data_IF_360213928494
#
_entry.id   IF_360213928494
#
_cell.length_a   1.000
_cell.length_b   1.000
_cell.length_c   1.000
_cell.angle_alpha   90.00
_cell.angle_beta   90.00
_cell.angle_gamma   90.00
#
_symmetry.space_group_name_H-M   'P 1'
#
loop_
_entity.id
_entity.type
_entity.pdbx_description
1 polymer ?
#
# COMPACT_ATOMS: atom_id res chain seq x y z
N UNK A 1 -11.65 12.63 -10.73
CA UNK A 1 -11.56 12.90 -12.37
C UNK A 1 -11.47 11.60 -12.69
N UNK A 2 -11.49 10.47 -12.81
CA UNK A 2 -11.57 9.27 -13.53
C UNK A 2 -13.49 9.58 -14.30
N UNK A 3 -14.35 9.11 -13.24
CA UNK A 3 -15.65 9.20 -13.14
C UNK A 3 -16.01 10.25 -14.37
N UNK A 4 -15.72 11.25 -14.61
CA UNK A 4 -15.81 12.30 -14.88
C UNK A 4 -15.51 11.98 -16.91
N UNK A 5 -14.73 11.15 -17.29
CA UNK A 5 -14.54 10.68 -18.21
C UNK A 5 -14.86 9.07 -18.53
N UNK A 6 -15.95 8.47 -17.80
CA UNK A 6 -16.37 7.52 -18.22
C UNK A 6 -17.49 8.03 -19.47
N UNK A 7 -18.35 6.84 -20.12
CA UNK A 7 -19.51 6.57 -20.56
C UNK A 7 -20.24 6.24 -19.81
N UNK A 8 -21.60 5.81 -19.99
CA UNK A 8 -22.19 5.42 -19.50
C UNK A 8 -22.41 3.81 -19.01
N UNK A 9 -21.93 3.10 -20.32
CA UNK A 9 -21.20 1.76 -20.18
C UNK A 9 -19.99 1.21 -19.46
N UNK A 10 -19.31 2.69 -19.76
CA UNK A 10 -18.20 2.16 -18.48
C UNK A 10 -17.92 2.56 -17.07
N UNK A 11 -19.24 3.47 -16.74
CA UNK A 11 -19.91 3.32 -15.38
C UNK A 11 -20.28 2.39 -14.98
N UNK A 12 -21.25 1.60 -15.92
CA UNK A 12 -21.64 0.31 -15.94
C UNK A 12 -20.53 -0.83 -15.51
N UNK A 13 -19.97 -0.58 -16.07
CA UNK A 13 -18.41 -1.86 -16.01
C UNK A 13 -17.51 -1.22 -14.62
N UNK A 14 -17.57 -0.43 -14.60
CA UNK A 14 -17.31 -0.04 -12.84
C UNK A 14 -17.87 -0.94 -11.91
N UNK A 15 -19.16 -0.41 -11.71
CA UNK A 15 -19.65 -1.22 -10.55
C UNK A 15 -19.62 -2.26 -10.83
N UNK A 16 -19.75 -3.06 -12.04
CA UNK A 16 -19.67 -4.73 -11.96
C UNK A 16 -18.42 -5.05 -11.81
N UNK A 17 -17.42 -4.34 -12.01
CA UNK A 17 -15.54 -4.83 -11.76
C UNK A 17 -15.82 -4.94 -10.24
N UNK A 18 -16.74 -4.13 -9.81
CA UNK A 18 -16.79 -4.32 -7.78
C UNK A 18 -16.95 -5.34 -7.42
N UNK A 19 -18.39 -5.56 -8.23
CA UNK A 19 -19.26 -6.99 -7.75
C UNK A 19 -18.76 -8.20 -8.07
N UNK A 20 -17.77 -8.17 -9.60
CA UNK A 20 -17.37 -9.63 -9.89
C UNK A 20 -15.85 -9.71 -8.86
N UNK A 21 -15.37 -8.91 -8.30
CA UNK A 21 -13.88 -8.81 -7.41
C UNK A 21 -14.35 -9.71 -6.07
N UNK A 22 -15.45 -8.69 -5.49
CA UNK A 22 -16.07 -8.72 -3.95
C UNK A 22 -16.84 -10.46 -4.30
N UNK A 23 -16.90 -11.05 -5.48
CA UNK A 23 -18.04 -12.44 -5.44
C UNK A 23 -16.84 -12.93 -5.52
N UNK A 24 -15.68 -13.12 -6.10
CA UNK A 24 -14.21 -13.59 -6.17
C UNK A 24 -13.96 -13.86 -4.63
N UNK A 25 -13.81 -12.79 -3.95
CA UNK A 25 -13.00 -12.93 -2.65
C UNK A 25 -14.22 -13.69 -1.73
N UNK A 26 -15.98 -13.24 -2.21
CA UNK A 26 -16.60 -14.50 -1.49
C UNK A 26 -16.42 -16.25 -1.79
N UNK A 27 -16.12 -16.29 -3.32
CA UNK A 27 -16.07 -17.86 -3.58
C UNK A 27 -15.17 -18.65 -2.20
N UNK A 28 -14.12 -17.62 -1.99
CA UNK A 28 -12.73 -18.37 -1.28
C UNK A 28 -13.26 -18.57 0.26
N UNK A 29 -14.19 -17.50 0.86
CA UNK A 29 -14.91 -17.37 2.25
C UNK A 29 -13.85 -16.28 2.58
N UNK A 30 -13.70 -14.85 1.88
CA UNK A 30 -13.09 -14.12 2.08
C UNK A 30 -11.37 -14.26 2.57
N UNK A 31 -10.54 -12.88 2.74
CA UNK A 31 -9.18 -12.31 2.18
C UNK A 31 -8.67 -13.44 3.20
N UNK A 32 -8.41 -14.06 4.41
CA UNK A 32 -7.62 -14.88 4.27
C UNK A 32 -7.16 -16.04 3.96
N UNK A 33 -7.94 -16.70 3.27
CA UNK A 33 -8.66 -17.78 2.15
C UNK A 33 -7.94 -17.47 1.23
N UNK A 34 -8.11 -16.40 0.43
CA UNK A 34 -7.59 -15.80 -0.94
C UNK A 34 -5.99 -16.04 -1.09
N UNK A 35 -5.38 -15.59 0.24
CA UNK A 35 -3.72 -16.09 0.51
C UNK A 35 -3.22 -17.74 0.22
N UNK A 36 -4.40 -19.13 0.39
CA UNK A 36 -3.80 -20.20 0.95
C UNK A 36 -4.54 -21.27 -0.27
N UNK A 37 -6.04 -20.80 -0.96
CA UNK A 37 -6.71 -21.47 -2.04
C UNK A 37 -6.41 -21.38 -3.10
N UNK A 38 -6.39 -19.70 -3.74
CA UNK A 38 -6.22 -19.61 -5.36
C UNK A 38 -4.70 -19.91 -5.42
N UNK A 39 -4.56 -20.57 -6.81
CA UNK A 39 -2.83 -20.52 -7.23
C UNK A 39 -2.82 -19.15 -8.14
N UNK A 40 -1.46 -18.76 -8.02
CA UNK A 40 -1.15 -17.55 -8.85
C UNK A 40 -1.86 -17.30 -10.02
N UNK A 41 -1.68 -18.47 -10.96
CA UNK A 41 -2.42 -18.02 -12.45
C UNK A 41 -4.00 -18.37 -12.08
N UNK A 42 -4.62 -18.30 -11.25
CA UNK A 42 -6.46 -18.41 -10.76
C UNK A 42 -6.58 -16.83 -10.53
N UNK A 43 -5.76 -16.65 -9.38
CA UNK A 43 -5.37 -14.64 -9.07
C UNK A 43 -5.18 -14.04 -10.25
N UNK A 44 -4.41 -14.30 -11.02
CA UNK A 44 -3.67 -13.40 -12.25
C UNK A 44 -4.84 -13.02 -13.18
N UNK A 45 -5.46 -14.63 -13.46
CA UNK A 45 -6.45 -14.51 -14.48
C UNK A 45 -7.93 -13.88 -14.23
N UNK A 46 -8.41 -14.23 -12.72
CA UNK A 46 -9.04 -13.11 -12.63
C UNK A 46 -9.21 -12.07 -12.50
N UNK A 47 -7.87 -11.51 -12.02
CA UNK A 47 -7.84 -10.11 -11.98
C UNK A 47 -7.46 -9.09 -12.90
N UNK A 48 -7.09 -10.05 -13.83
CA UNK A 48 -6.77 -9.43 -15.20
C UNK A 48 -8.21 -9.37 -16.11
N UNK A 49 -9.34 -10.14 -15.84
CA UNK A 49 -10.67 -10.38 -16.26
C UNK A 49 -11.73 -9.02 -15.99
N UNK A 50 -11.55 -8.59 -14.39
CA UNK A 50 -12.05 -8.06 -13.81
C UNK A 50 -11.60 -6.25 -14.34
N UNK A 51 -10.16 -6.36 -14.46
CA UNK A 51 -9.53 -5.32 -14.99
C UNK A 51 -9.27 -4.84 -16.72
N UNK A 52 -10.17 -5.74 -17.08
CA UNK A 52 -10.10 -5.30 -18.30
C UNK A 52 -11.34 -4.83 -18.91
N UNK A 53 -12.50 -5.11 -17.60
CA UNK A 53 -13.50 -4.18 -17.79
C UNK A 53 -13.69 -2.75 -18.08
N UNK A 54 -12.59 -2.50 -17.39
CA UNK A 54 -12.41 -0.83 -17.16
C UNK A 54 -11.47 -0.88 -18.51
N UNK A 55 -11.35 0.44 -19.41
CA UNK A 55 -9.94 1.24 -20.52
C UNK A 55 -8.99 1.46 -19.56
N UNK A 56 -7.82 0.92 -20.10
CA UNK A 56 -6.72 1.30 -19.21
C UNK A 56 -6.56 3.12 -19.72
N UNK A 57 -7.42 3.75 -19.99
CA UNK A 57 -6.46 4.96 -20.32
C UNK A 57 -7.72 6.50 -19.79
N UNK A 58 -8.74 6.05 -19.37
CA UNK A 58 -9.65 6.37 -18.67
C UNK A 58 -9.09 8.11 -17.63
N UNK A 59 -8.01 7.84 -17.27
CA UNK A 59 -6.96 8.93 -16.87
C UNK A 59 -7.07 9.70 -17.64
N UNK A 60 -5.78 9.06 -18.66
CA UNK A 60 -5.40 9.73 -19.73
C UNK A 60 -6.18 10.36 -20.87
N UNK A 61 -7.25 10.31 -20.82
CA UNK A 61 -8.52 11.09 -21.18
C UNK A 61 -9.06 12.49 -20.74
N UNK A 62 -8.68 12.05 -19.02
CA UNK A 62 -8.51 13.08 -18.05
C UNK A 62 -8.09 14.17 -18.33
N UNK A 63 -6.54 13.99 -18.34
CA UNK A 63 -5.39 14.80 -18.55
C UNK A 63 -5.12 15.78 -19.67
N UNK A 64 -5.70 14.78 -20.93
CA UNK A 64 -5.96 15.75 -22.05
C UNK A 64 -7.56 16.63 -22.25
N UNK A 65 -8.42 16.31 -21.46
CA UNK A 65 -9.44 17.50 -21.12
C UNK A 65 -8.98 18.61 -20.35
N UNK A 66 -7.44 18.31 -19.75
CA UNK A 66 -7.45 19.56 -18.93
C UNK A 66 -6.24 20.18 -20.02
N UNK A 67 -5.54 19.67 -20.65
CA UNK A 67 -4.71 20.21 -21.49
C UNK A 67 -5.14 21.12 -22.42
N UNK A 68 -6.60 20.25 -23.04
CA UNK A 68 -7.56 21.61 -24.09
C UNK A 68 -8.09 22.40 -23.33
N UNK A 69 -8.42 22.14 -21.99
CA UNK A 69 -9.28 23.46 -21.27
C UNK A 69 -7.92 24.16 -20.95
N UNK A 70 -6.53 24.02 -20.35
CA UNK A 70 -5.93 24.88 -20.24
C UNK A 70 -5.64 25.79 -20.95
N UNK A 71 -5.47 25.28 -22.62
CA UNK A 71 -4.99 25.92 -24.13
C UNK A 71 -6.02 26.91 -24.65
N UNK A 72 -6.95 26.53 -24.17
CA UNK A 72 -8.25 27.45 -24.66
C UNK A 72 -7.70 28.88 -24.40
N UNK A 73 -6.83 29.54 -23.55
CA UNK A 73 -6.18 31.03 -23.44
C UNK A 73 -5.21 30.85 -24.16
N UNK A 74 -4.82 30.48 -25.70
CA UNK A 74 -3.82 30.67 -26.58
C UNK A 74 -2.59 29.73 -26.66
N UNK A 75 -2.46 28.62 -25.89
CA UNK A 75 -1.50 26.82 -25.37
C UNK A 75 -2.20 26.33 -26.57
N UNK A 76 -0.75 25.80 -26.79
CA UNK A 76 -0.99 24.27 -27.95
C UNK A 76 -1.92 23.36 -27.05
N UNK A 77 -2.97 22.51 -26.92
CA UNK A 77 -3.45 21.66 -26.11
C UNK A 77 -2.51 20.34 -25.57
N UNK A 78 -1.55 20.19 -26.66
CA UNK A 78 -0.84 18.82 -26.82
C UNK A 78 0.15 19.12 -25.93
N UNK A 79 1.05 20.51 -26.26
CA UNK A 79 2.12 20.42 -25.55
C UNK A 79 1.92 20.55 -24.03
N UNK A 80 0.68 21.14 -23.42
CA UNK A 80 0.24 20.88 -22.30
C UNK A 80 0.02 19.98 -21.79
N UNK A 81 -0.77 18.82 -22.55
CA UNK A 81 -0.90 17.14 -21.70
C UNK A 81 0.38 16.91 -21.60
N UNK A 82 1.42 17.30 -22.52
CA UNK A 82 3.12 16.62 -22.54
C UNK A 82 3.27 16.97 -21.10
N UNK A 83 3.22 18.57 -20.69
CA UNK A 83 3.71 18.81 -19.22
C UNK A 83 2.84 18.69 -18.33
N UNK A 84 1.16 18.52 -18.50
CA UNK A 84 0.76 17.91 -16.97
C UNK A 84 0.78 16.00 -16.89
N UNK A 85 1.05 15.46 -17.92
CA UNK A 85 1.72 14.27 -17.60
C UNK A 85 3.03 13.82 -17.34
N UNK A 86 4.04 14.66 -17.90
CA UNK A 86 5.62 14.93 -17.42
C UNK A 86 5.11 15.48 -15.48
N UNK A 87 4.64 16.31 -15.28
CA UNK A 87 4.13 16.24 -13.79
C UNK A 87 3.75 15.48 -12.72
N UNK A 88 2.41 14.89 -13.56
CA UNK A 88 2.18 13.58 -13.03
C UNK A 88 3.73 12.27 -12.53
N UNK A 89 4.12 11.70 -14.05
CA UNK A 89 5.16 11.01 -13.72
C UNK A 89 6.33 11.75 -12.64
N UNK A 90 6.59 12.68 -12.49
CA UNK A 90 7.51 13.39 -11.59
C UNK A 90 6.98 12.79 -10.26
N UNK A 91 5.65 13.93 -10.07
CA UNK A 91 5.35 13.77 -8.66
C UNK A 91 4.73 12.58 -8.13
N UNK A 92 4.29 11.57 -9.16
CA UNK A 92 3.46 9.95 -8.90
C UNK A 92 5.02 8.98 -8.32
N UNK A 93 6.31 9.49 -8.59
CA UNK A 93 7.62 9.20 -8.92
C UNK A 93 8.36 9.28 -7.49
N UNK A 94 8.23 10.72 -7.20
CA UNK A 94 8.62 11.11 -5.69
C UNK A 94 7.78 10.86 -4.57
N UNK A 95 6.58 10.95 -4.87
CA UNK A 95 5.69 10.66 -3.61
C UNK A 95 5.52 8.85 -3.44
N UNK A 96 5.81 8.18 -4.39
CA UNK A 96 5.58 6.57 -4.37
C UNK A 96 6.98 5.86 -3.58
N UNK A 97 8.39 6.89 -3.80
CA UNK A 97 9.38 6.91 -2.98
C UNK A 97 9.34 7.04 -1.77
N UNK A 98 8.69 8.48 -1.67
CA UNK A 98 8.53 8.88 -0.18
C UNK A 98 7.81 8.08 0.33
N UNK A 99 6.83 7.56 -0.10
CA UNK A 99 5.53 6.64 1.05
C UNK A 99 6.18 5.13 1.20
N UNK A 100 6.86 4.47 0.28
CA UNK A 100 7.00 3.69 0.47
C UNK A 100 8.46 3.42 1.51
N UNK A 101 9.30 4.70 1.70
CA UNK A 101 10.09 4.74 2.57
C UNK A 101 9.69 4.78 4.29
N UNK A 102 8.11 6.01 3.77
CA UNK A 102 7.85 6.15 5.69
C UNK A 102 7.07 4.92 6.11
N UNK A 103 6.69 4.16 4.97
CA UNK A 103 6.15 2.85 5.05
C UNK A 103 4.44 3.41 5.33
N UNK A 104 3.79 4.54 4.05
CA UNK A 104 2.62 5.00 4.08
C UNK A 104 2.18 4.22 3.63
N UNK A 105 0.82 3.65 3.48
CA UNK A 105 -0.18 2.53 3.37
C UNK A 105 -1.73 2.98 2.97
N UNK A 106 -2.97 2.27 3.12
CA UNK A 106 -4.14 3.11 2.94
C UNK A 106 -4.29 4.24 1.66
N UNK A 107 -3.78 3.40 0.74
CA UNK A 107 -3.61 4.71 -0.78
C UNK A 107 -4.69 4.03 -1.49
N UNK A 108 -5.95 4.03 -1.08
CA UNK A 108 -7.06 4.29 -1.72
C UNK A 108 -7.32 5.10 -3.16
N UNK A 109 -8.35 5.59 -3.66
CA UNK A 109 -8.49 6.39 -4.52
C UNK A 109 -8.93 7.94 -4.08
N UNK A 110 -9.48 7.81 -2.80
CA UNK A 110 -9.80 9.35 -2.10
C UNK A 110 -8.62 9.88 -1.25
N UNK A 111 -7.57 8.88 -1.36
CA UNK A 111 -6.18 9.52 -0.32
C UNK A 111 -5.45 10.05 -1.69
N UNK A 112 -5.52 10.21 -3.00
CA UNK A 112 -4.54 10.42 -3.62
C UNK A 112 -5.77 11.57 -4.25
N UNK A 113 -4.82 12.82 -4.42
CA UNK A 113 -5.90 13.92 -5.10
C UNK A 113 -4.68 14.19 -6.37
N UNK A 114 -5.57 14.71 -7.43
CA UNK A 114 -4.67 15.15 -8.66
C UNK A 114 -4.74 17.06 -8.73
N UNK A 115 -3.69 17.86 -8.68
CA UNK A 115 -3.91 19.23 -8.88
C UNK A 115 -4.11 19.34 -10.18
N UNK A 116 -5.07 20.09 -10.25
CA UNK A 116 -5.79 20.07 -11.58
C UNK A 116 -5.14 21.17 -12.74
N UNK A 117 -4.08 22.32 -12.45
CA UNK A 117 -3.41 23.12 -13.32
C UNK A 117 -2.05 22.92 -13.33
N UNK A 118 -1.65 21.61 -12.20
CA UNK A 118 -0.45 21.27 -12.36
C UNK A 118 -0.27 20.15 -12.93
N UNK A 119 -1.39 19.36 -13.05
CA UNK A 119 -1.19 17.88 -13.22
C UNK A 119 -0.49 17.14 -12.47
N UNK A 120 0.38 17.68 -11.16
CA UNK A 120 0.62 16.77 -9.97
C UNK A 120 -0.36 16.34 -9.18
N UNK A 121 -0.02 14.92 -8.27
CA UNK A 121 -0.40 13.92 -7.95
C UNK A 121 0.02 14.14 -6.39
N UNK A 122 -0.94 14.30 -4.99
CA UNK A 122 -0.63 14.39 -3.80
C UNK A 122 -1.65 13.81 -3.63
N UNK A 123 -0.72 13.07 -2.37
CA UNK A 123 -1.15 12.25 -1.16
C UNK A 123 -1.75 12.88 0.16
N UNK A 124 -2.95 12.55 0.58
CA UNK A 124 -3.40 13.16 1.94
C UNK A 124 -3.62 12.05 2.51
N UNK A 125 -4.19 12.41 3.68
CA UNK A 125 -4.13 11.43 4.82
C UNK A 125 -3.50 10.50 4.97
N UNK A 126 -2.62 10.89 6.16
CA UNK A 126 -1.30 9.68 6.62
C UNK A 126 -1.39 8.94 8.03
N UNK A 127 -2.95 8.44 8.19
CA UNK A 127 -3.45 7.97 9.32
C UNK A 127 -2.58 6.23 9.39
N UNK A 128 -2.24 5.94 8.43
CA UNK A 128 -1.34 4.69 8.10
C UNK A 128 0.28 4.84 7.39
N UNK A 129 0.79 5.03 8.59
CA UNK A 129 2.15 5.39 8.50
C UNK A 129 2.73 4.48 9.21
N UNK A 130 4.34 4.73 7.98
CA UNK A 130 5.41 3.49 8.72
C UNK A 130 4.95 1.94 8.96
N UNK A 131 4.15 1.39 8.25
CA UNK A 131 4.21 0.31 7.81
C UNK A 131 2.71 -0.50 9.06
N UNK A 132 2.01 0.60 8.87
CA UNK A 132 0.61 0.38 10.06
C UNK A 132 -0.05 -0.40 8.98
N UNK A 133 -0.77 -0.27 7.64
CA UNK A 133 -1.79 -0.90 7.08
C UNK A 133 -1.21 -2.19 6.19
N UNK A 134 0.35 -2.67 6.72
CA UNK A 134 0.52 -3.98 6.52
C UNK A 134 0.96 -4.72 7.89
N UNK A 135 1.03 -3.76 8.72
CA UNK A 135 0.62 -5.06 10.30
C UNK A 135 -0.39 -5.24 11.09
N UNK A 136 -1.53 -4.07 10.91
CA UNK A 136 -2.87 -4.01 11.48
C UNK A 136 -3.45 -4.09 10.95
N UNK A 137 -4.00 -3.93 10.37
CA UNK A 137 -5.42 -4.44 9.02
C UNK A 137 -5.49 -5.56 8.58
N UNK A 138 -6.79 -6.12 8.95
CA UNK A 138 -6.78 -7.12 8.27
C UNK A 138 -6.63 -8.48 7.34
N UNK A 139 -6.84 -7.32 6.16
CA UNK A 139 -6.22 -7.29 4.64
C UNK A 139 -5.24 -6.92 5.14
N UNK A 140 -3.58 -7.43 5.09
CA UNK A 140 -2.68 -6.35 4.84
C UNK A 140 -2.63 -5.94 3.04
N UNK A 141 -1.81 -4.46 3.39
CA UNK A 141 -1.32 -3.42 2.08
C UNK A 141 0.14 -4.49 1.46
N UNK A 142 0.33 -4.72 0.93
CA UNK A 142 2.04 -5.95 0.14
C UNK A 142 1.83 -5.36 -0.68
N UNK A 143 1.23 -3.98 -1.20
CA UNK A 143 2.35 -3.33 -2.44
C UNK A 143 2.66 -1.88 -1.64
N UNK A 144 4.16 -1.52 -2.06
CA UNK A 144 4.66 -0.88 -1.54
C UNK A 144 4.20 0.76 -2.13
N UNK A 145 3.53 0.82 -2.37
CA UNK A 145 2.65 2.12 -3.01
C UNK A 145 1.47 1.96 -4.20
N UNK A 146 0.60 2.98 -4.29
CA UNK A 146 -0.29 2.39 -5.50
C UNK A 146 0.28 2.91 -6.68
N UNK A 147 0.14 1.65 -7.28
CA UNK A 147 0.44 2.10 -9.16
C UNK A 147 -0.36 1.13 -9.80
N UNK A 148 -1.80 1.69 -10.04
CA UNK A 148 -2.48 0.64 -10.77
C UNK A 148 -2.48 1.29 -12.33
N UNK A 149 -3.35 0.39 -13.50
CA UNK A 149 -3.92 0.63 -14.63
C UNK A 149 -3.92 1.85 -14.87
N UNK A 150 -4.92 2.38 -14.48
CA UNK A 150 -4.70 4.03 -14.25
C UNK A 150 -4.10 4.46 -14.78
N UNK A 151 -3.09 4.79 -13.66
CA UNK A 151 -1.89 5.88 -13.20
C UNK A 151 -0.67 5.31 -14.78
N UNK A 152 -0.91 3.77 -14.87
CA UNK A 152 0.05 3.41 -16.05
C UNK A 152 -0.54 3.76 -17.25
N UNK A 153 -1.58 3.93 -17.54
CA UNK A 153 -2.59 4.42 -18.68
C UNK A 153 -2.26 5.71 -18.90
N UNK A 154 -2.48 6.53 -18.19
CA UNK A 154 -2.06 8.18 -18.17
C UNK A 154 -0.60 7.99 -18.65
N UNK A 155 0.31 7.37 -18.12
CA UNK A 155 2.01 7.07 -18.31
C UNK A 155 2.04 7.00 -19.49
N UNK A 156 1.17 5.93 -20.48
CA UNK A 156 1.59 5.38 -21.93
C UNK A 156 1.89 6.10 -22.82
N UNK A 157 2.36 5.81 -23.71
CA UNK A 157 3.01 4.63 -23.86
C UNK A 157 4.33 4.24 -22.90
N UNK A 158 5.14 4.49 -22.22
CA UNK A 158 6.18 4.40 -21.73
C UNK A 158 6.00 4.14 -20.21
N UNK A 159 4.76 3.70 -19.52
CA UNK A 159 4.46 2.69 -18.91
C UNK A 159 5.62 3.44 -17.15
N UNK A 160 5.71 2.03 -17.44
CA UNK A 160 7.10 2.18 -15.60
C UNK A 160 8.05 2.88 -15.54
N UNK A 161 8.71 2.96 -17.23
CA UNK A 161 10.06 3.09 -17.74
C UNK A 161 9.79 4.70 -17.71
N UNK A 162 11.47 5.37 -18.38
CA UNK A 162 11.19 6.83 -18.33
C UNK A 162 11.26 7.29 -17.04
N UNK A 163 9.93 8.44 -17.31
CA UNK A 163 9.84 9.52 -16.38
C UNK A 163 9.82 8.95 -15.04
N UNK A 164 8.67 7.83 -14.68
CA UNK A 164 8.84 7.41 -13.50
C UNK A 164 9.67 6.88 -12.54
N UNK A 165 10.12 6.00 -13.63
CA UNK A 165 11.15 5.45 -13.01
C UNK A 165 12.41 6.35 -12.76
N UNK A 166 12.94 7.39 -13.42
CA UNK A 166 13.55 8.06 -13.04
C UNK A 166 13.47 9.28 -12.21
N UNK A 167 12.18 9.70 -11.97
CA UNK A 167 11.43 10.10 -10.80
C UNK A 167 12.11 9.58 -9.79
N UNK A 168 11.83 8.16 -9.38
CA UNK A 168 12.24 6.59 -8.46
C UNK A 168 13.64 7.12 -8.13
N UNK A 169 13.92 6.90 -9.46
CA UNK A 169 15.80 6.58 -8.88
C UNK A 169 16.40 8.28 -7.82
N UNK A 170 16.28 9.26 -9.12
CA UNK A 170 16.43 10.67 -8.52
C UNK A 170 15.94 10.80 -6.76
N UNK A 171 14.89 10.13 -6.52
CA UNK A 171 14.15 10.29 -5.21
C UNK A 171 14.74 9.77 -4.23
N UNK A 172 15.12 8.17 -4.58
CA UNK A 172 15.70 7.20 -3.55
C UNK A 172 17.00 7.49 -3.81
N UNK A 173 18.07 7.87 -4.78
CA UNK A 173 19.34 8.24 -4.33
C UNK A 173 19.52 9.83 -3.84
N UNK A 174 18.32 10.78 -3.98
CA UNK A 174 18.78 11.87 -2.79
C UNK A 174 18.26 11.23 -1.24
N UNK A 175 17.09 10.40 -0.98
CA UNK A 175 17.39 10.08 -0.02
C UNK A 175 17.91 9.45 0.81
N UNK A 176 18.88 8.62 0.21
CA UNK A 176 19.99 8.16 0.45
C UNK A 176 21.45 8.70 1.09
N UNK A 177 21.50 9.37 0.12
CA UNK A 177 22.51 10.85 0.25
C UNK A 177 22.40 11.53 1.43
N UNK A 178 21.26 11.42 1.70
CA UNK A 178 20.78 11.98 3.03
C UNK A 178 20.28 11.25 4.02
N UNK A 179 20.65 10.09 4.22
CA UNK A 179 19.88 9.07 5.41
C UNK A 179 19.69 9.81 6.84
N UNK A 180 21.05 9.86 6.97
CA UNK A 180 20.90 10.62 8.51
C UNK A 180 20.46 11.05 9.10
N UNK A 181 20.26 12.73 8.20
CA UNK A 181 18.97 13.44 8.38
C UNK A 181 17.55 12.95 8.62
N UNK A 182 17.22 11.98 7.06
CA UNK A 182 15.66 11.13 7.24
C UNK A 182 15.57 10.61 8.44
N UNK A 183 16.68 9.45 8.85
CA UNK A 183 16.47 9.00 10.00
C UNK A 183 16.26 9.48 11.45
N UNK A 184 16.86 10.72 11.42
CA UNK A 184 16.80 11.35 12.39
C UNK A 184 15.03 11.96 12.71
N UNK A 185 14.89 12.74 11.50
CA UNK A 185 13.43 13.22 11.73
C UNK A 185 12.41 12.45 11.62
N UNK A 186 12.67 11.26 11.29
CA UNK A 186 11.96 9.60 11.40
C UNK A 186 12.25 9.98 13.37
N UNK A 187 13.09 9.64 13.57
CA UNK A 187 13.52 9.09 15.19
C UNK A 187 12.85 9.77 15.98
N UNK A 188 13.10 11.34 15.74
CA UNK A 188 12.39 12.09 16.43
C UNK A 188 10.74 12.11 16.64
N UNK A 189 10.42 12.08 15.20
CA UNK A 189 8.81 11.73 14.76
C UNK A 189 8.31 10.61 15.82
N UNK A 190 8.69 9.74 15.45
CA UNK A 190 7.98 7.97 15.91
C UNK A 190 8.01 8.58 17.57
N UNK A 191 9.02 8.84 18.48
CA UNK A 191 9.12 8.97 19.98
C UNK A 191 8.36 10.56 20.15
N UNK A 192 7.84 10.50 19.31
CA UNK A 192 6.84 11.72 20.07
C UNK A 192 5.51 11.05 20.28
N UNK A 193 5.35 11.72 21.50
CA UNK A 193 4.40 10.42 22.91
C UNK A 193 2.81 11.50 22.24
N UNK A 194 2.70 12.35 21.86
CA UNK A 194 1.29 13.22 21.09
C UNK A 194 0.66 12.70 20.01
N UNK A 195 1.85 11.83 19.46
CA UNK A 195 1.30 10.98 17.94
C UNK A 195 0.40 9.64 18.67
N UNK A 196 -1.17 9.81 18.23
CA UNK A 196 -2.04 8.52 18.40
C UNK A 196 -1.59 7.16 18.25
N UNK A 197 -0.27 6.83 17.79
CA UNK A 197 0.48 5.33 17.68
C UNK A 197 0.19 4.46 18.90
N UNK A 198 -0.16 5.30 20.27
CA UNK A 198 -0.78 4.43 21.10
C UNK A 198 -2.23 4.11 21.34
N UNK A 199 -3.21 4.85 20.89
CA UNK A 199 -4.09 4.89 20.17
C UNK A 199 -4.47 2.78 19.19
N UNK A 200 -3.27 2.86 18.02
CA UNK A 200 -3.53 1.78 17.79
C UNK A 200 -2.88 0.64 18.69
N UNK A 201 -2.35 0.58 19.36
CA UNK A 201 -1.70 -0.21 20.38
C UNK A 201 -2.43 -0.38 21.15
N UNK A 202 -3.31 0.61 21.52
CA UNK A 202 -5.04 0.01 22.75
C UNK A 202 -5.93 -0.07 21.81
N UNK A 203 -6.27 0.21 20.54
CA UNK A 203 -7.05 -0.79 19.79
C UNK A 203 -6.90 -1.90 19.28
N UNK A 204 -5.52 -2.46 18.86
CA UNK A 204 -4.88 -3.65 18.71
C UNK A 204 -5.04 -4.56 20.11
N UNK A 205 -4.41 -3.98 20.98
CA UNK A 205 -4.63 -5.10 22.04
C UNK A 205 -6.26 -5.07 22.62
N UNK A 206 -7.20 -4.30 22.28
CA UNK A 206 -8.53 -4.59 22.70
C UNK A 206 -9.36 -5.69 22.03
N UNK A 207 -8.63 -5.92 20.47
CA UNK A 207 -8.97 -6.62 19.66
C UNK A 207 -8.60 -8.40 20.27
N UNK A 208 -7.42 -8.06 21.10
CA UNK A 208 -7.02 -9.49 21.48
C UNK A 208 -7.85 -10.34 22.37
N UNK A 209 -8.01 -8.88 23.47
CA UNK A 209 -9.01 -9.51 24.77
C UNK A 209 -9.73 -9.93 24.29
N UNK A 210 -10.86 -9.66 23.46
CA UNK A 210 -12.24 -9.94 22.52
C UNK A 210 -11.79 -11.37 22.18
N UNK A 211 -11.05 -11.62 22.01
CA UNK A 211 -10.81 -13.28 21.63
C UNK A 211 -10.43 -14.54 22.30
N UNK A 212 -10.02 -13.39 23.62
CA UNK A 212 -9.43 -14.37 24.84
C UNK A 212 -10.01 -14.72 25.99
N UNK A 213 -11.71 -13.89 25.87
CA UNK A 213 -12.46 -14.26 26.60
C UNK A 213 -13.25 -15.94 26.29
N UNK A 214 -12.91 -16.71 27.21
CA UNK A 214 -13.32 -18.30 26.86
C UNK A 214 -15.51 -17.69 27.10
N UNK A 215 -15.89 -18.69 25.87
CA UNK A 215 -17.08 -18.31 25.75
C UNK A 215 -18.16 -18.76 26.90
N UNK A 216 -18.65 -18.28 27.62
CA UNK A 216 -20.13 -18.55 28.64
C UNK A 216 -21.01 -18.74 27.72
N UNK A 217 -22.12 -19.60 27.34
CA UNK A 217 -23.35 -19.36 26.94
C UNK A 217 -24.02 -19.14 28.05
N UNK A 218 -25.77 -17.87 27.91
CA UNK A 218 -26.48 -17.41 28.93
C UNK A 218 -27.17 -16.51 28.18
N UNK A 219 -28.89 -16.98 28.54
CA UNK A 219 -29.36 -16.10 28.18
C UNK A 219 -29.98 -14.84 28.59
N UNK A 220 -30.49 -14.20 27.56
CA UNK A 220 -31.38 -12.67 28.53
C UNK A 220 -31.48 -12.00 29.38
N UNK A 221 -32.12 -10.26 29.24
CA UNK A 221 -31.89 -9.43 30.27
C UNK A 221 -31.94 -8.29 30.11
N UNK A 222 -33.02 -7.33 30.08
CA UNK A 222 -33.41 -6.14 30.21
C UNK A 222 -32.21 -4.99 31.25
N UNK A 223 -32.41 -3.60 30.86
CA UNK A 223 -32.59 -2.79 31.56
C UNK A 223 -31.61 -1.72 32.10
N UNK A 224 -31.38 -0.41 31.82
CA UNK A 224 -31.19 0.46 33.14
C UNK A 224 -29.60 1.32 32.97
N UNK A 225 -29.41 2.07 32.30
CA UNK A 225 -29.43 3.78 32.83
C UNK A 225 -27.91 4.46 33.43
N UNK A 226 -27.47 5.03 33.37
CA UNK A 226 -26.71 6.31 34.18
C UNK A 226 -25.67 6.25 34.70
N UNK A 227 -24.92 6.78 34.00
CA UNK A 227 -23.12 6.95 35.31
C UNK A 227 -21.92 7.59 34.52
N UNK A 228 -21.95 9.24 34.48
CA UNK A 228 -20.81 9.50 34.41
C UNK A 228 -19.82 9.30 35.21
N UNK A 229 -18.42 9.88 35.49
CA UNK A 229 -16.79 9.35 36.36
C UNK A 229 -15.52 9.99 35.83
N UNK A 230 -15.02 10.60 36.03
CA UNK A 230 -13.77 10.44 35.90
C UNK A 230 -12.86 10.24 36.46
N UNK A 231 -11.36 9.87 36.75
CA UNK A 231 -10.06 9.59 37.60
C UNK A 231 -9.04 9.00 37.10
N UNK A 232 -7.85 9.29 37.06
CA UNK A 232 -6.56 9.03 36.46
C UNK A 232 -6.35 8.70 37.08
N UNK A 233 -4.45 7.96 36.55
CA UNK A 233 -3.75 7.34 37.46
C UNK A 233 -2.80 6.09 37.43
N UNK A 234 -1.32 6.10 37.35
CA UNK A 234 -0.37 5.33 37.89
C UNK A 234 -0.31 4.23 36.47
N UNK A 235 1.00 4.00 36.29
CA UNK A 235 1.80 3.38 35.64
C UNK A 235 2.14 1.71 36.24
N UNK A 236 2.79 1.16 35.36
CA UNK A 236 3.00 -0.44 35.88
C UNK A 236 3.49 -1.03 34.50
N UNK A 237 4.80 -0.64 34.82
CA UNK A 237 5.87 -1.96 34.02
C UNK A 237 5.31 -3.70 34.09
N UNK A 238 5.38 -4.50 32.78
CA UNK A 238 5.38 -5.79 33.24
C UNK A 238 5.75 -6.40 31.87
N UNK A 239 6.89 -7.11 32.09
CA UNK A 239 7.46 -7.88 30.54
C UNK A 239 6.61 -9.13 30.68
N UNK A 240 5.63 -9.65 29.84
CA UNK A 240 5.29 -10.87 29.86
C UNK A 240 5.32 -11.30 28.03
N UNK A 241 5.57 -12.61 27.60
CA UNK A 241 5.21 -12.90 26.71
C UNK A 241 4.31 -13.65 26.02
N UNK A 242 4.02 -13.18 25.02
CA UNK A 242 2.95 -13.23 24.07
C UNK A 242 2.89 -12.52 23.06
N UNK A 243 2.92 -13.38 21.63
CA UNK A 243 2.84 -12.84 20.32
C UNK A 243 1.75 -11.83 19.63
N UNK A 244 1.87 -10.57 20.60
CA UNK A 244 0.91 -9.67 20.13
C UNK A 244 1.50 -8.56 19.45
N UNK A 245 0.73 -8.35 18.66
CA UNK A 245 1.03 -6.77 17.25
C UNK A 245 0.93 -5.56 17.95
N UNK A 246 2.11 -5.57 18.76
CA UNK A 246 2.75 -4.15 19.65
C UNK A 246 2.89 -3.10 18.67
N UNK A 247 3.14 -1.88 18.80
CA UNK A 247 3.90 -1.12 17.98
C UNK A 247 5.01 -0.99 18.38
N UNK A 248 6.11 -0.66 17.48
CA UNK A 248 7.80 -1.03 18.02
C UNK A 248 8.01 0.27 17.00
N UNK A 249 8.40 1.09 18.14
CA UNK A 249 9.07 2.79 17.27
C UNK A 249 10.90 2.16 16.67
N UNK A 250 11.01 1.61 17.81
CA UNK A 250 13.27 1.38 17.07
C UNK A 250 12.85 0.63 15.81
N UNK A 251 12.28 -0.62 15.58
CA UNK A 251 11.98 -1.34 14.81
C UNK A 251 11.42 -0.24 13.36
N UNK A 252 10.37 0.40 13.31
CA UNK A 252 10.04 1.13 12.71
C UNK A 252 11.69 1.94 11.20
N UNK A 253 11.95 2.32 12.66
CA UNK A 253 13.76 3.75 12.15
C UNK A 253 14.05 1.92 11.78
N UNK A 254 14.13 1.26 11.93
CA UNK A 254 15.44 0.19 11.51
C UNK A 254 15.09 -0.33 10.21
N UNK A 255 13.80 -0.39 10.21
CA UNK A 255 13.27 -0.85 8.43
C UNK A 255 13.69 0.26 7.83
N UNK A 256 13.49 1.41 8.24
CA UNK A 256 13.89 2.92 7.27
C UNK A 256 15.18 2.92 7.28
N UNK A 257 15.76 2.51 7.94
CA UNK A 257 17.40 2.14 7.56
C UNK A 257 17.67 0.98 6.79
N UNK A 258 17.09 0.16 7.05
CA UNK A 258 17.11 -1.04 5.90
C UNK A 258 16.47 -0.61 4.63
N UNK A 259 15.59 -0.15 4.14
CA UNK A 259 14.71 0.74 2.80
C UNK A 259 16.21 1.79 2.38
N UNK A 260 16.77 2.47 3.32
CA UNK A 260 17.80 3.09 2.59
C UNK A 260 19.04 2.27 2.65
N UNK A 261 19.59 1.60 3.19
CA UNK A 261 20.81 0.72 2.73
C UNK A 261 20.56 -0.19 1.58
N UNK A 262 19.49 -0.05 0.76
CA UNK A 262 19.06 -1.22 -0.16
C UNK A 262 18.64 -2.68 -0.23
N UNK A 263 17.41 -2.85 0.89
CA UNK A 263 17.43 -3.57 1.38
C UNK A 263 16.13 -4.26 -0.21
N UNK A 264 15.89 -5.66 -0.17
CA UNK A 264 14.52 -5.87 -1.06
C UNK A 264 13.39 -5.33 -0.67
N UNK A 265 12.89 -4.43 -1.31
CA UNK A 265 11.63 -3.79 -0.52
C UNK A 265 10.57 -5.08 -0.31
N UNK A 266 10.08 -6.78 -0.76
CA UNK A 266 9.52 -7.48 -0.32
C UNK A 266 9.97 -8.30 0.96
N UNK A 267 11.69 -8.26 1.19
CA UNK A 267 12.19 -9.00 2.44
C UNK A 267 11.80 -7.39 3.56
N UNK A 268 11.44 -6.53 3.40
CA UNK A 268 10.68 -5.32 4.19
C UNK A 268 9.24 -5.67 4.76
N UNK A 269 8.62 -5.72 3.31
CA UNK A 269 7.33 -6.44 3.43
C UNK A 269 7.20 -7.66 4.51
N UNK A 270 7.95 -8.64 3.76
CA UNK A 270 8.12 -10.06 4.98
C UNK A 270 8.34 -9.32 6.69
N UNK A 271 8.43 -8.61 6.56
CA UNK A 271 9.34 -8.64 8.15
C UNK A 271 8.36 -7.75 8.33
N UNK A 272 7.50 -6.24 7.75
CA UNK A 272 6.42 -5.74 8.46
C UNK A 272 5.18 -6.80 8.93
N UNK A 273 5.50 -7.65 8.10
CA UNK A 273 4.25 -8.83 7.52
C UNK A 273 4.18 -9.71 8.98
N UNK A 274 5.56 -10.15 9.75
CA UNK A 274 5.58 -10.96 10.84
C UNK A 274 5.62 -10.51 12.22
N UNK A 275 5.77 -8.85 11.93
CA UNK A 275 5.15 -7.93 12.97
C UNK A 275 3.89 -8.11 13.46
N UNK A 276 3.20 -8.33 12.81
CA UNK A 276 1.44 -8.14 12.90
C UNK A 276 0.68 -9.75 12.68
N UNK A 277 1.18 -10.15 11.57
CA UNK A 277 0.63 -11.72 10.65
C UNK A 277 0.95 -12.88 11.63
N UNK A 278 2.39 -13.21 12.08
CA UNK A 278 2.91 -14.13 12.17
C UNK A 278 2.18 -15.41 13.17
N UNK A 279 0.63 -14.88 14.10
CA UNK A 279 0.10 -16.23 14.69
C UNK A 279 -1.22 -16.79 13.63
N UNK A 280 -1.13 -16.20 12.58
CA UNK A 280 -2.51 -16.70 11.50
C UNK A 280 -1.47 -17.80 10.48
N UNK A 281 -1.05 -18.49 10.98
CA UNK A 281 0.32 -19.19 9.91
C UNK A 281 -0.13 -20.17 9.13
N UNK A 282 -1.54 -20.17 8.50
CA UNK A 282 -1.67 -20.51 6.86
C UNK A 282 -1.61 -19.08 5.92
N UNK A 283 -2.34 -18.48 6.31
CA UNK A 283 -2.92 -17.29 5.73
C UNK A 283 -1.21 -16.36 5.85
N UNK A 284 -0.95 -15.99 6.32
CA UNK A 284 0.51 -16.16 6.90
C UNK A 284 1.95 -16.36 5.74
N UNK A 285 1.47 -17.45 5.85
CA UNK A 285 2.72 -18.23 4.83
C UNK A 285 2.50 -18.09 3.37
N UNK A 286 0.97 -17.85 3.06
CA UNK A 286 0.91 -17.56 1.81
C UNK A 286 0.68 -16.10 1.28
N UNK A 287 1.09 -14.93 2.75
CA UNK A 287 0.92 -13.52 2.40
C UNK A 287 2.72 -13.24 1.87
N UNK A 288 3.28 -14.12 2.99
CA UNK A 288 5.05 -14.22 2.47
C UNK A 288 5.23 -14.82 1.11
N UNK A 289 4.71 -15.81 0.79
CA UNK A 289 5.18 -16.43 -0.62
C UNK A 289 4.20 -15.52 -2.01
N UNK A 290 3.32 -14.75 -1.69
CA UNK A 290 2.56 -13.53 -2.69
C UNK A 290 3.39 -12.40 -2.41
N UNK A 291 4.28 -11.72 -1.21
CA UNK A 291 5.16 -10.51 -0.75
C UNK A 291 6.81 -10.70 -1.86
N UNK A 292 6.83 -12.16 -1.48
CA UNK A 292 8.53 -12.63 -2.07
C UNK A 292 8.03 -12.71 -3.60
N UNK A 293 6.89 -12.70 -4.15
CA UNK A 293 7.57 -12.96 -5.47
C UNK A 293 8.00 -14.64 -6.16
N UNK A 294 7.55 -14.89 -7.03
CA UNK A 294 7.66 -15.96 -7.96
C UNK A 294 9.47 -15.63 -9.02
N UNK A 295 10.72 -16.69 -8.34
CA UNK A 295 11.68 -16.52 -9.48
C UNK A 295 11.50 -16.89 -10.73
N UNK A 296 12.14 -15.97 -11.53
CA UNK A 296 11.92 -16.24 -13.16
C UNK A 296 10.59 -15.27 -13.29
N UNK A 297 10.07 -15.35 -12.60
CA UNK A 297 8.56 -14.03 -12.64
C UNK A 297 8.53 -12.48 -12.26
N UNK A 298 9.09 -12.56 -11.63
CA UNK A 298 9.31 -10.97 -10.87
C UNK A 298 10.69 -10.83 -10.67
N UNK A 299 10.97 -9.71 -10.52
CA UNK A 299 12.52 -8.96 -10.42
C UNK A 299 12.86 -9.05 -9.12
N UNK A 300 11.86 -8.54 -8.52
CA UNK A 300 12.17 -8.76 -6.63
C UNK A 300 12.30 -10.00 -6.29
N UNK A 301 11.90 -11.04 -6.80
CA UNK A 301 12.35 -12.43 -5.94
C UNK A 301 14.04 -12.86 -7.19
N UNK A 302 14.60 -12.54 -7.72
CA UNK A 302 15.78 -12.72 -8.51
C UNK A 302 16.60 -11.82 -7.38
N UNK A 303 16.47 -11.17 -6.38
CA UNK A 303 17.64 -10.70 -5.10
C UNK A 303 17.05 -10.72 -3.78
N UNK A 304 16.60 -12.43 -4.19
CA UNK A 304 16.14 -13.01 -2.56
C UNK A 304 18.00 -13.59 -1.91
N UNK A 305 17.65 -13.71 -0.31
CA UNK A 305 18.96 -14.41 -0.15
C UNK A 305 19.06 -15.99 -0.23
N UNK A 306 20.57 -15.82 -0.83
CA UNK A 306 20.61 -17.69 -1.37
C UNK A 306 21.08 -18.40 -0.05
N UNK A 307 20.19 -19.02 0.67
CA UNK A 307 20.44 -20.00 1.69
C UNK A 307 20.34 -19.00 3.33
N UNK A 308 19.93 -20.30 4.35
CA UNK A 308 19.92 -19.71 5.76
C UNK A 308 21.39 -18.90 6.00
N UNK A 309 20.38 -17.91 6.35
CA UNK A 309 21.03 -16.21 7.14
C UNK A 309 22.25 -15.98 5.95
N UNK A 310 21.93 -15.88 4.91
CA UNK A 310 22.42 -15.25 3.88
C UNK A 310 22.08 -13.56 4.44
N UNK A 311 22.98 -12.79 4.61
CA UNK A 311 22.76 -11.07 4.39
C UNK A 311 21.88 -10.18 3.55
N UNK A 312 20.65 -9.58 3.54
CA UNK A 312 19.97 -8.76 2.89
C UNK A 312 20.95 -8.24 1.63
N UNK A 313 20.19 -8.67 0.33
CA UNK A 313 21.15 -7.84 -0.85
C UNK A 313 21.27 -6.54 -0.18
N UNK A 314 22.49 -5.67 -0.82
CA UNK A 314 22.47 -4.58 -0.84
C UNK A 314 22.25 -3.45 -2.40
N UNK A 315 20.85 -4.04 -2.99
CA UNK A 315 21.01 -3.41 -4.00
C UNK A 315 21.25 -2.02 -4.22
N UNK A 316 21.43 -1.66 -5.50
CA UNK A 316 21.61 -0.55 -6.05
C UNK A 316 20.21 0.23 -6.03
N UNK A 317 20.53 1.66 -6.49
CA UNK A 317 19.12 2.54 -6.71
C UNK A 317 18.39 1.94 -7.61
N UNK A 318 18.74 1.54 -8.90
CA UNK A 318 17.94 1.25 -10.01
C UNK A 318 17.15 -0.01 -9.58
N UNK A 319 17.83 -1.08 -9.53
CA UNK A 319 17.71 -2.62 -8.58
C UNK A 319 16.26 -2.21 -7.84
N UNK A 320 16.48 -1.58 -6.83
CA UNK A 320 15.12 -1.29 -5.49
C UNK A 320 14.31 -1.16 -6.19
N UNK A 321 14.58 0.16 -7.11
CA UNK A 321 13.27 0.95 -7.99
C UNK A 321 12.66 -0.63 -8.96
N UNK A 322 12.97 -1.47 -9.66
CA UNK A 322 12.78 -2.27 -10.00
C UNK A 322 12.08 -3.15 -9.43
N UNK A 323 12.52 -3.53 -7.95
CA UNK A 323 11.97 -4.24 -7.15
C UNK A 323 10.43 -3.59 -6.94
N UNK A 324 10.34 -2.32 -6.47
CA UNK A 324 9.65 -1.66 -6.17
C UNK A 324 8.42 -1.69 -7.01
N UNK A 325 8.54 -1.44 -8.42
CA UNK A 325 7.37 -1.20 -9.42
C UNK A 325 7.05 -2.79 -9.93
N UNK A 326 7.98 -3.46 -9.83
CA UNK A 326 7.46 -4.94 -10.06
C UNK A 326 6.65 -5.39 -9.00
N UNK A 327 6.66 -4.87 -7.42
CA UNK A 327 5.55 -5.35 -6.64
C UNK A 327 4.49 -4.51 -6.03
N UNK A 328 4.61 -3.53 -6.98
CA UNK A 328 3.61 -2.36 -6.84
C UNK A 328 2.70 -3.01 -8.13
N UNK A 329 3.26 -3.46 -9.48
CA UNK A 329 2.13 -3.75 -10.24
C UNK A 329 1.86 -5.00 -10.44
N UNK A 330 2.31 -6.17 -9.57
CA UNK A 330 2.12 -7.51 -9.50
C UNK A 330 0.58 -8.19 -9.63
N UNK A 331 0.21 -8.82 -10.48
CA UNK A 331 -1.55 -8.77 -10.42
C UNK A 331 -2.30 -9.97 -9.33
N UNK A 332 -0.95 -10.48 -9.21
CA UNK A 332 -0.86 -11.47 -7.73
C UNK A 332 -0.97 -10.66 -6.45
N UNK A 333 -0.47 -9.49 -6.13
CA UNK A 333 -0.54 -8.92 -5.09
C UNK A 333 -1.63 -8.23 -5.17
N UNK A 334 -2.24 -7.44 -6.43
CA UNK A 334 -2.97 -6.62 -6.52
C UNK A 334 -4.81 -7.47 -6.58
N UNK A 335 -4.43 -8.54 -7.23
CA UNK A 335 -5.57 -9.36 -7.20
C UNK A 335 -5.84 -9.86 -5.89
N UNK A 336 -5.29 -9.68 -4.71
CA UNK A 336 -5.20 -10.18 -3.54
C UNK A 336 -5.38 -9.17 -2.59
N UNK A 337 -5.94 -7.81 -3.16
CA UNK A 337 -5.92 -6.67 -2.32
C UNK A 337 -7.18 -6.52 -1.60
N UNK A 338 -7.23 -5.48 -0.68
CA UNK A 338 -8.88 -5.00 -0.32
C UNK A 338 -9.74 -4.77 -1.25
N UNK A 339 -11.04 -4.77 -1.41
CA UNK A 339 -11.61 -4.50 -2.46
C UNK A 339 -12.17 -2.82 -2.67
N UNK A 340 -11.69 -2.15 -0.82
CA UNK A 340 -12.10 -0.60 -0.89
C UNK A 340 -10.85 -0.41 -1.33
N UNK A 341 -9.68 -0.69 -1.54
CA UNK A 341 -8.57 -0.22 -1.93
C UNK A 341 -8.93 0.24 -3.71
N UNK A 342 -9.65 -0.23 -4.30
CA UNK A 342 -10.10 -0.55 -5.61
C UNK A 342 -8.79 -1.24 -6.77
N UNK A 343 -8.09 -2.04 -7.14
CA UNK A 343 -6.79 -2.33 -7.45
C UNK A 343 -6.95 -2.02 -8.82
N UNK A 344 -7.94 -2.73 -9.29
CA UNK A 344 -8.36 -2.83 -10.94
C UNK A 344 -8.19 -1.52 -11.74
N UNK A 345 -8.52 -0.39 -10.90
CA UNK A 345 -8.45 1.15 -11.04
C UNK A 345 -7.32 1.86 -11.02
#
# INVERSE_FOLDING_TARGET
MIRSTMTEEERRNYIRAKDDYESYVRRYNGYQNIFTKPSRSETVTEFRKIESLLPADLLRRAYLRLGTAAAAGGGGGAAEFVALRAALARSLGAMATAHWLLGVGDRHLSNVMVERRSGALVGIDFGHAFGTATQFLSTPELVPFRLTRQLLGALAPVGTGGGLHSAMACSLRAFRARSHLVLTAMDVFIKEPSLDWKAWEARAVRKLDVLAAPGDGGDGGDGGDGGDGGGGGGGGGGGGGGGGGGWFPRERVALARRKLNGDNPANITCVELSLGHSGKTASYRGMLQVATGEPGLNARAAFQPVGPGAPPARLAVEEQVACLLDQATDPNVLGRSYAGWEAWV
#
